data_IF_038022790616
#
_entry.id   IF_038022790616
#
_cell.length_a   1.000
_cell.length_b   1.000
_cell.length_c   1.000
_cell.angle_alpha   90.00
_cell.angle_beta   90.00
_cell.angle_gamma   90.00
#
_symmetry.space_group_name_H-M   'P 1'
#
loop_
_entity.id
_entity.type
_entity.pdbx_description
1 polymer ?
#
# COMPACT_ATOMS: atom_id res chain seq x y z
N UNK A 1 -8.38 20.51 14.01
CA UNK A 1 -7.29 20.71 13.64
C UNK A 1 -6.55 19.49 13.90
N UNK A 2 -6.47 18.36 13.24
CA UNK A 2 -5.80 16.99 14.38
C UNK A 2 -4.41 17.28 14.17
N UNK A 3 -3.54 17.77 14.48
CA UNK A 3 -1.92 17.86 14.90
C UNK A 3 -1.30 16.36 15.02
N UNK A 4 -1.09 15.80 14.44
CA UNK A 4 0.44 14.25 14.04
C UNK A 4 0.94 14.74 15.21
N UNK A 5 0.92 14.27 17.13
CA UNK A 5 1.76 14.74 17.82
C UNK A 5 2.28 13.35 18.56
N UNK A 6 3.28 12.14 17.01
CA UNK A 6 3.86 11.63 17.87
C UNK A 6 4.80 11.28 16.30
N UNK A 7 5.67 11.87 16.11
CA UNK A 7 6.79 11.91 14.80
C UNK A 7 7.93 11.40 15.55
N UNK A 8 8.82 10.64 14.39
CA UNK A 8 9.91 10.40 14.81
C UNK A 8 10.68 10.53 13.51
N UNK A 9 12.38 11.25 13.31
CA UNK A 9 13.01 11.14 12.52
C UNK A 9 13.73 9.92 11.82
N UNK A 10 12.87 9.51 11.01
CA UNK A 10 12.72 8.36 10.13
C UNK A 10 12.77 7.98 8.96
N UNK A 11 13.35 6.32 8.40
CA UNK A 11 13.02 6.52 6.51
C UNK A 11 11.21 6.25 6.63
N UNK A 12 10.99 6.84 5.37
CA UNK A 12 9.60 7.07 4.86
C UNK A 12 8.57 5.86 4.85
N UNK A 13 9.49 5.04 4.06
CA UNK A 13 9.51 3.22 3.82
C UNK A 13 8.73 2.42 5.26
N UNK A 14 9.26 3.11 6.33
CA UNK A 14 8.35 2.63 7.94
C UNK A 14 7.27 2.97 7.95
N UNK A 15 6.91 4.33 7.81
CA UNK A 15 5.83 4.79 7.79
C UNK A 15 4.40 4.19 6.74
N UNK A 16 4.77 3.58 5.74
CA UNK A 16 4.46 2.79 4.90
C UNK A 16 3.93 1.34 5.04
N UNK A 17 5.42 0.73 5.72
CA UNK A 17 5.20 -0.40 6.07
C UNK A 17 3.97 -0.50 7.60
N UNK A 18 4.18 0.57 8.48
CA UNK A 18 3.22 0.37 9.34
C UNK A 18 1.61 0.58 8.93
N UNK A 19 1.42 1.37 8.12
CA UNK A 19 0.12 1.35 7.14
C UNK A 19 -0.41 0.62 6.29
N UNK A 20 0.09 -0.24 5.61
CA UNK A 20 0.12 -1.59 5.24
C UNK A 20 -0.05 -2.76 6.03
N UNK A 21 0.63 -2.86 7.13
CA UNK A 21 0.63 -3.43 8.30
C UNK A 21 -0.72 -3.92 8.93
N UNK A 22 -1.22 -2.61 9.39
CA UNK A 22 -2.64 -2.18 9.70
C UNK A 22 -4.12 -2.45 8.93
N UNK A 23 -3.79 -1.61 7.46
CA UNK A 23 -4.81 -2.18 6.43
C UNK A 23 -5.05 -3.49 6.06
N UNK A 24 -3.62 -4.50 6.25
CA UNK A 24 -3.62 -5.73 5.71
C UNK A 24 -4.49 -6.61 7.27
N UNK A 25 -4.44 -6.20 8.16
CA UNK A 25 -4.80 -6.66 9.21
C UNK A 25 -6.52 -6.83 9.09
N UNK A 26 -6.93 -7.75 9.78
CA UNK A 26 -8.29 -8.47 10.10
C UNK A 26 -9.20 -8.46 8.36
N UNK A 27 -8.36 -8.39 7.40
CA UNK A 27 -8.82 -8.83 6.16
C UNK A 27 -9.40 -9.72 6.13
N UNK A 28 -10.13 -10.49 5.24
CA UNK A 28 -11.02 -11.85 5.49
C UNK A 28 -10.54 -13.01 4.82
N UNK A 29 -9.66 -12.55 3.69
CA UNK A 29 -8.70 -13.46 2.88
C UNK A 29 -6.64 -12.96 2.81
N UNK A 30 -6.19 -13.23 2.32
CA UNK A 30 -4.68 -13.26 2.02
C UNK A 30 -4.85 -12.23 0.16
N UNK A 31 -6.02 -13.03 -0.22
CA UNK A 31 -6.49 -12.05 -1.17
C UNK A 31 -7.09 -10.81 -0.90
N UNK A 32 -7.43 -10.73 0.23
CA UNK A 32 -8.54 -9.07 -0.03
C UNK A 32 -7.32 -8.27 1.22
N UNK A 33 -6.00 -8.62 1.74
CA UNK A 33 -5.24 -8.25 2.31
C UNK A 33 -3.99 -7.68 1.75
N UNK A 34 -3.80 -8.69 0.19
CA UNK A 34 -3.46 -7.99 -0.66
C UNK A 34 -3.31 -6.92 -2.10
N UNK A 35 -4.81 -6.86 -1.95
CA UNK A 35 -5.81 -5.65 -2.41
C UNK A 35 -6.06 -4.82 -2.15
N UNK A 36 -5.77 -4.45 -0.24
CA UNK A 36 -5.77 -3.48 0.74
C UNK A 36 -4.54 -2.64 0.10
N UNK A 37 -3.61 -3.91 0.39
CA UNK A 37 -1.49 -3.05 0.16
C UNK A 37 -1.85 -2.39 -1.23
N UNK A 38 -2.31 -2.77 -1.98
CA UNK A 38 -2.33 -2.75 -3.91
C UNK A 38 -3.04 -1.38 -3.51
N UNK A 39 -3.95 -0.88 -3.26
CA UNK A 39 -4.95 0.56 -3.12
C UNK A 39 -4.07 1.42 -1.98
N UNK A 40 -2.96 0.92 -1.58
CA UNK A 40 -2.49 2.26 -0.18
C UNK A 40 -1.23 2.41 -1.59
N UNK A 41 -0.74 0.99 -1.94
CA UNK A 41 0.67 1.42 -2.84
C UNK A 41 0.43 2.56 -4.00
N UNK A 42 -0.73 2.39 -4.64
CA UNK A 42 -1.58 2.34 -5.73
C UNK A 42 -1.66 4.37 -5.23
N UNK A 43 -2.36 4.71 -4.55
CA UNK A 43 -2.47 6.22 -3.65
C UNK A 43 -1.28 6.58 -3.07
N UNK A 44 -0.61 5.89 -2.79
CA UNK A 44 0.79 6.60 -1.80
C UNK A 44 2.45 6.76 -3.43
N UNK A 45 2.32 5.89 -4.49
CA UNK A 45 3.05 5.88 -5.08
C UNK A 45 2.56 7.48 -6.47
N UNK A 46 1.38 7.31 -6.28
CA UNK A 46 0.75 8.74 -7.21
C UNK A 46 0.95 10.34 -7.09
N UNK A 47 1.74 10.49 -5.28
CA UNK A 47 2.36 11.72 -4.89
C UNK A 47 3.69 11.44 -4.95
N UNK A 48 4.16 10.68 -4.62
CA UNK A 48 5.84 9.71 -3.35
C UNK A 48 6.04 9.18 -4.87
N UNK A 49 6.81 8.44 -5.26
CA UNK A 49 7.63 7.63 -6.07
C UNK A 49 8.49 7.52 -5.11
N UNK A 50 8.59 5.33 -5.11
CA UNK A 50 9.41 4.63 -4.19
C UNK A 50 10.64 4.33 -4.82
N UNK A 51 11.98 4.49 -4.46
CA UNK A 51 12.77 4.33 -4.91
C UNK A 51 12.96 2.48 -4.86
N UNK A 52 13.52 1.89 -5.63
CA UNK A 52 13.64 0.33 -6.15
C UNK A 52 14.43 -0.44 -4.87
N UNK A 53 14.97 0.49 -3.97
CA UNK A 53 15.99 -0.01 -2.39
C UNK A 53 14.55 -0.06 -1.72
N UNK A 54 13.79 1.33 -1.48
CA UNK A 54 12.25 1.23 -0.79
C UNK A 54 11.66 -0.12 -0.93
N UNK A 55 11.33 -0.10 -2.38
CA UNK A 55 9.94 -1.04 -2.81
C UNK A 55 10.78 -2.84 -2.61
N UNK A 56 12.31 -3.13 -2.21
CA UNK A 56 12.64 -4.47 -1.94
C UNK A 56 12.67 -4.44 -0.47
N UNK A 57 12.73 -3.63 0.19
CA UNK A 57 12.86 -3.16 1.48
C UNK A 57 11.23 -3.52 2.20
N UNK A 58 10.34 -3.26 1.15
CA UNK A 58 8.92 -2.99 2.14
C UNK A 58 8.55 -4.14 2.67
N UNK A 59 8.26 -5.48 2.16
CA UNK A 59 7.84 -6.22 2.53
C UNK A 59 8.29 -7.26 3.93
N UNK A 60 9.55 -6.79 3.53
CA UNK A 60 10.53 -7.27 5.33
C UNK A 60 9.88 -6.23 6.38
N UNK A 61 9.83 -5.03 5.73
CA UNK A 61 9.73 -3.53 6.83
C UNK A 61 8.05 -3.79 7.65
N UNK A 62 7.62 -4.50 6.70
CA UNK A 62 5.78 -4.96 7.08
C UNK A 62 6.01 -5.86 7.66
N UNK A 63 6.60 -7.28 7.43
CA UNK A 63 7.18 -8.57 8.24
C UNK A 63 7.44 -7.90 9.66
N UNK A 64 8.84 -7.02 9.64
CA UNK A 64 9.84 -6.42 10.79
C UNK A 64 8.50 -5.83 11.83
N UNK A 65 7.61 -4.75 11.10
CA UNK A 65 6.36 -4.43 11.47
C UNK A 65 5.23 -5.15 12.45
N UNK A 66 5.27 -6.20 11.81
CA UNK A 66 4.37 -7.20 12.44
C UNK A 66 4.44 -7.93 13.60
N UNK A 67 5.89 -8.53 13.55
CA UNK A 67 6.76 -9.09 14.45
C UNK A 67 6.64 -8.03 15.80
N UNK A 68 6.93 -6.58 15.81
CA UNK A 68 7.09 -5.68 16.89
C UNK A 68 5.99 -5.54 17.22
N UNK A 69 4.70 -5.61 16.83
CA UNK A 69 3.56 -5.83 17.13
C UNK A 69 3.16 -6.78 17.97
N UNK A 70 3.55 -8.04 17.46
CA UNK A 70 2.76 -9.24 18.77
C UNK A 70 3.94 -9.50 19.49
N UNK A 71 5.12 -9.23 19.80
CA UNK A 71 6.21 -9.53 20.69
C UNK A 71 5.98 -8.41 21.94
N UNK A 72 5.33 -7.21 21.54
CA UNK A 72 4.87 -6.03 22.45
C UNK A 72 3.91 -6.49 23.16
N UNK A 73 3.20 -6.55 22.01
CA UNK A 73 1.96 -7.30 23.25
C UNK A 73 2.06 -8.62 23.80
N UNK A 74 2.99 -9.57 23.43
CA UNK A 74 3.57 -10.57 24.43
C UNK A 74 3.99 -10.58 25.71
N UNK A 75 5.15 -9.29 25.72
CA UNK A 75 5.58 -8.88 26.56
C UNK A 75 4.71 -8.13 27.26
N UNK A 76 3.53 -7.10 27.13
CA UNK A 76 2.85 -6.63 28.01
C UNK A 76 2.12 -6.74 28.50
N UNK A 77 1.72 -8.80 28.02
CA UNK A 77 0.64 -9.61 29.33
C UNK A 77 1.61 -10.33 30.05
N UNK A 78 2.75 -10.07 29.92
CA UNK A 78 3.53 -10.55 30.82
C UNK A 78 3.56 -9.46 32.25
N UNK A 79 3.90 -8.13 31.79
CA UNK A 79 3.71 -7.32 32.75
C UNK A 79 1.91 -6.48 33.80
N UNK A 80 1.35 -7.06 32.71
CA UNK A 80 -0.20 -6.43 32.83
C UNK A 80 -0.70 -7.92 32.76
N UNK A 81 -1.00 -8.90 33.08
CA UNK A 81 -1.84 -10.13 33.12
C UNK A 81 -3.32 -9.82 33.61
N UNK A 82 -3.56 -8.84 33.83
CA UNK A 82 -5.33 -8.52 34.16
C UNK A 82 -5.69 -7.83 32.55
N UNK A 83 -4.89 -6.90 31.68
CA UNK A 83 -5.16 -6.67 31.02
C UNK A 83 -5.56 -7.27 29.71
N UNK A 84 -5.27 -8.37 29.83
CA UNK A 84 -4.64 -9.66 28.91
C UNK A 84 -5.36 -9.45 27.48
N UNK A 85 -6.67 -9.52 27.97
CA UNK A 85 -7.91 -9.25 26.70
C UNK A 85 -7.94 -8.12 26.01
N UNK A 86 -7.79 -7.16 26.09
CA UNK A 86 -6.98 -5.71 25.45
C UNK A 86 -5.94 -5.78 24.56
N UNK A 87 -4.55 -6.51 25.52
CA UNK A 87 -3.44 -6.21 25.30
C UNK A 87 -3.12 -7.44 24.04
N UNK A 88 -4.14 -7.93 23.71
CA UNK A 88 -4.24 -9.74 22.54
C UNK A 88 -4.93 -9.19 21.62
N UNK A 89 -6.05 -8.13 21.50
CA UNK A 89 -6.85 -7.58 20.26
C UNK A 89 -6.45 -7.37 19.13
N UNK A 90 -5.16 -7.30 19.00
CA UNK A 90 -4.14 -6.96 17.94
C UNK A 90 -3.33 -8.39 17.59
N UNK A 91 -3.21 -9.28 18.84
CA UNK A 91 -2.21 -10.39 18.51
C UNK A 91 -2.84 -11.31 17.86
N UNK A 92 -3.57 -11.75 17.82
CA UNK A 92 -4.43 -13.24 16.97
C UNK A 92 -4.17 -12.44 15.58
N UNK A 93 -4.39 -11.59 15.03
CA UNK A 93 -5.18 -10.85 13.67
C UNK A 93 -3.52 -10.71 13.22
N UNK A 94 -2.38 -10.23 13.93
CA UNK A 94 -1.34 -9.82 14.05
C UNK A 94 -0.28 -10.75 13.43
N UNK A 95 -0.60 -12.43 13.99
CA UNK A 95 0.55 -13.60 14.22
C UNK A 95 -0.21 -14.38 12.46
N UNK A 96 -1.77 -14.30 11.96
CA UNK A 96 -2.54 -15.04 11.25
C UNK A 96 -1.78 -14.22 9.72
N UNK A 97 -1.94 -12.79 10.19
CA UNK A 97 -1.20 -11.96 9.11
C UNK A 97 0.30 -12.44 8.62
N UNK A 98 1.00 -12.51 9.92
CA UNK A 98 2.76 -12.68 9.66
C UNK A 98 2.38 -14.01 8.83
N UNK A 99 1.72 -14.39 9.41
CA UNK A 99 2.09 -16.49 8.98
C UNK A 99 1.63 -16.19 6.89
N UNK A 100 0.81 -15.89 6.50
CA UNK A 100 0.12 -15.66 5.29
C UNK A 100 0.94 -14.13 4.68
N UNK A 101 1.74 -13.28 5.14
CA UNK A 101 2.86 -12.35 4.86
C UNK A 101 4.06 -12.89 4.43
N UNK A 102 4.93 -13.70 5.31
CA UNK A 102 6.34 -14.51 4.89
C UNK A 102 6.27 -15.25 3.84
N UNK A 103 5.06 -15.90 3.52
CA UNK A 103 5.20 -16.63 2.18
C UNK A 103 4.98 -15.77 0.90
N UNK A 104 4.34 -14.25 1.18
CA UNK A 104 4.32 -13.28 0.13
C UNK A 104 5.99 -12.85 -0.19
N UNK A 105 6.34 -12.93 1.11
CA UNK A 105 7.82 -12.53 1.03
C UNK A 105 9.01 -12.77 0.39
N UNK A 106 8.81 -14.18 0.84
CA UNK A 106 9.40 -15.35 -0.27
C UNK A 106 9.35 -15.60 -0.99
N UNK A 107 8.49 -14.99 -1.62
CA UNK A 107 7.77 -15.57 -3.20
C UNK A 107 8.19 -14.18 -3.90
N UNK A 108 8.37 -13.06 -3.29
CA UNK A 108 8.83 -11.76 -4.00
C UNK A 108 8.32 -11.61 -5.02
N UNK A 109 8.12 -12.23 -6.20
CA UNK A 109 7.13 -12.60 -7.40
C UNK A 109 5.59 -11.64 -6.89
N UNK A 110 5.40 -12.30 -5.60
CA UNK A 110 4.02 -11.81 -5.37
C UNK A 110 3.46 -10.86 -4.70
N UNK A 111 4.74 -9.76 -4.49
CA UNK A 111 4.69 -8.36 -4.22
C UNK A 111 5.19 -7.53 -5.74
N UNK A 112 5.98 -7.98 -6.68
CA UNK A 112 6.28 -7.16 -7.92
C UNK A 112 5.09 -7.35 -8.53
N UNK A 113 4.10 -8.69 -8.36
CA UNK A 113 2.47 -8.71 -9.11
C UNK A 113 2.18 -7.81 -8.42
N UNK A 114 2.05 -7.31 -7.32
CA UNK A 114 1.35 -6.34 -6.37
C UNK A 114 1.68 -4.95 -6.91
N UNK A 115 2.46 -4.78 -7.33
CA UNK A 115 3.56 -3.36 -7.73
C UNK A 115 2.78 -3.17 -9.15
N UNK A 116 2.99 -4.40 -10.06
CA UNK A 116 2.56 -4.15 -11.29
C UNK A 116 1.21 -3.64 -11.36
N UNK A 117 0.77 -4.13 -10.72
CA UNK A 117 -0.99 -4.03 -10.46
C UNK A 117 -1.16 -2.41 -9.96
N UNK A 118 -0.24 -1.97 -8.98
CA UNK A 118 -0.43 -0.82 -8.82
C UNK A 118 0.38 0.52 -9.49
N UNK A 119 1.15 0.06 -10.43
CA UNK A 119 1.80 1.13 -11.82
C UNK A 119 1.29 0.68 -12.76
N UNK A 120 0.59 0.64 -14.04
CA UNK A 120 0.36 0.18 -15.13
C UNK A 120 1.67 0.89 -16.00
N UNK A 121 2.50 0.06 -16.94
CA UNK A 121 3.43 0.48 -17.81
C UNK A 121 3.28 1.61 -18.41
N UNK A 122 4.18 2.73 -18.53
CA UNK A 122 4.10 4.19 -18.87
C UNK A 122 3.79 4.21 -20.36
N UNK A 123 2.86 3.26 -21.26
CA UNK A 123 2.94 3.20 -22.16
C UNK A 123 1.36 3.24 -22.15
N UNK A 124 0.74 3.19 -21.30
CA UNK A 124 -1.00 3.53 -21.35
C UNK A 124 -1.82 4.58 -21.02
N UNK A 125 -1.01 5.48 -20.53
CA UNK A 125 -2.26 7.05 -19.84
C UNK A 125 -1.76 7.66 -21.45
N UNK A 126 -2.44 7.33 -22.62
CA UNK A 126 -2.89 8.38 -23.42
C UNK A 126 -4.32 8.95 -23.08
N UNK A 127 -3.49 10.10 -22.29
CA UNK A 127 -4.24 11.03 -22.02
C UNK A 127 -4.95 11.56 -23.35
N UNK A 128 -6.17 10.65 -23.56
CA UNK A 128 -7.44 11.81 -24.73
C UNK A 128 -7.30 12.63 -24.61
N UNK A 129 -7.06 13.35 -25.86
CA UNK A 129 -7.15 14.95 -26.66
C UNK A 129 -8.72 14.85 -26.98
N UNK A 130 -9.67 15.00 -26.18
CA UNK A 130 -10.81 16.02 -25.62
C UNK A 130 -10.88 17.14 -26.56
N UNK A 131 -10.94 17.59 -27.66
CA UNK A 131 -10.63 18.89 -28.46
C UNK A 131 -11.87 19.79 -27.72
N UNK A 132 -10.71 21.37 -27.83
CA UNK A 132 -11.53 22.49 -27.45
C UNK A 132 -11.82 23.16 -28.40
N UNK A 133 -13.09 23.06 -29.01
CA UNK A 133 -13.35 24.90 -29.79
C UNK A 133 -12.81 25.58 -30.19
N UNK A 134 -13.30 25.98 -31.55
CA UNK A 134 -14.52 26.96 -32.18
C UNK A 134 -14.66 27.13 -33.34
N UNK A 135 -16.19 26.88 -34.17
CA UNK A 135 -16.79 28.26 -34.62
C UNK A 135 -16.20 28.83 -36.17
N UNK A 136 -17.35 29.10 -36.92
CA UNK A 136 -17.93 29.48 -37.86
C UNK A 136 -16.86 29.37 -39.44
N UNK A 137 -17.75 29.26 -40.48
CA UNK A 137 -17.87 30.23 -41.63
C UNK A 137 -18.17 29.24 -43.17
N UNK A 138 -19.14 29.35 -43.60
CA UNK A 138 -19.65 29.04 -44.93
C UNK A 138 -18.52 29.06 -45.99
N UNK A 139 -19.17 28.27 -47.13
CA UNK A 139 -19.12 28.89 -48.70
C UNK A 139 -17.79 28.35 -49.43
N UNK A 140 -18.44 27.34 -50.31
CA UNK A 140 -18.12 26.87 -51.78
C UNK A 140 -16.66 26.91 -52.74
N UNK A 141 -16.68 25.93 -53.42
CA UNK A 141 -16.62 25.51 -54.57
C UNK A 141 -14.95 25.11 -54.76
N UNK A 142 -14.93 23.64 -55.42
CA UNK A 142 -14.24 23.65 -56.65
C UNK A 142 -13.05 23.10 -56.52
N UNK A 143 -12.73 21.62 -56.59
CA UNK A 143 -12.02 21.08 -57.85
C UNK A 143 -11.83 20.06 -58.35
N UNK A 144 -12.61 18.75 -58.48
CA UNK A 144 -12.74 17.83 -59.63
C UNK A 144 -12.33 17.72 -60.79
N UNK A 145 -11.06 17.23 -61.42
CA UNK A 145 -11.14 17.48 -63.40
C UNK A 145 -9.73 18.18 -63.51
#
# INVERSE_FOLDING_TARGET
>A
RWRILDMVHTCRVFDLAIALAYVCQNKPSRGAALEAACQVLFGYSSIIELSSVERKALPVCVAARLVQSVVSSAHAITVEPENREYLAVNAAPGWALLSQWTDIEKSQEGFTALQARAHPPPSAVTLGASGGSSLVGENELRKTA
#
